data_IF_574246090509
#
_entry.id   IF_574246090509
#
_cell.length_a   1.000
_cell.length_b   1.000
_cell.length_c   1.000
_cell.angle_alpha   90.00
_cell.angle_beta   90.00
_cell.angle_gamma   90.00
#
_symmetry.space_group_name_H-M   'P 1'
#
loop_
_entity.id
_entity.type
_entity.pdbx_description
1 polymer ?
#
# COMPACT_ATOMS: atom_id res chain seq x y z
N UNK A 1 5.59 -26.92 -3.58
CA UNK A 1 7.23 -26.63 -2.86
C UNK A 1 6.82 -27.11 -1.34
N UNK A 2 6.91 -28.11 -0.39
CA UNK A 2 6.61 -28.30 0.87
C UNK A 2 6.87 -27.24 1.66
N UNK A 3 8.23 -26.20 1.35
CA UNK A 3 8.30 -24.94 2.07
C UNK A 3 6.98 -23.83 1.97
N UNK A 4 6.35 -23.53 1.13
CA UNK A 4 5.30 -23.31 0.96
C UNK A 4 4.34 -23.52 1.45
N UNK A 5 3.89 -24.62 1.31
CA UNK A 5 2.76 -25.37 2.12
C UNK A 5 3.15 -24.98 3.43
N UNK A 6 4.30 -25.21 4.20
CA UNK A 6 4.31 -25.00 5.37
C UNK A 6 4.71 -23.54 5.88
N UNK A 7 4.65 -22.61 5.04
CA UNK A 7 4.55 -21.74 5.15
C UNK A 7 2.74 -20.99 5.32
N UNK A 8 2.07 -21.47 4.84
CA UNK A 8 0.67 -20.97 4.77
C UNK A 8 0.17 -21.87 6.55
N UNK A 9 0.55 -22.82 6.44
CA UNK A 9 0.21 -23.45 7.82
C UNK A 9 0.25 -22.85 8.77
N UNK A 10 1.96 -22.24 8.71
CA UNK A 10 2.30 -21.25 10.15
C UNK A 10 1.55 -20.45 10.16
N UNK A 11 1.41 -19.54 9.04
CA UNK A 11 0.21 -18.12 9.05
C UNK A 11 -1.11 -18.48 9.76
N UNK A 12 -1.49 -19.58 9.37
CA UNK A 12 -2.89 -20.13 9.60
C UNK A 12 -2.59 -20.50 11.16
N UNK A 13 -2.08 -21.07 11.75
CA UNK A 13 -1.42 -21.49 13.32
C UNK A 13 -1.31 -20.79 13.88
N UNK A 14 -0.61 -19.34 14.16
CA UNK A 14 -0.18 -17.96 14.51
C UNK A 14 -1.57 -17.33 14.43
N UNK A 15 -2.68 -16.85 13.66
CA UNK A 15 -3.28 -16.20 13.31
C UNK A 15 -4.11 -16.99 14.23
N UNK A 16 -4.61 -18.37 14.26
CA UNK A 16 -5.45 -18.71 15.16
C UNK A 16 -5.21 -19.13 16.39
N UNK A 17 -3.59 -19.29 16.88
CA UNK A 17 -3.32 -18.57 18.13
C UNK A 17 -3.15 -17.60 18.60
N UNK A 18 -3.42 -16.23 17.75
CA UNK A 18 -3.49 -14.92 18.37
C UNK A 18 -5.03 -14.73 18.44
N UNK A 19 -5.89 -15.12 17.71
CA UNK A 19 -7.08 -15.20 17.92
C UNK A 19 -7.61 -15.76 19.26
N UNK A 20 -6.99 -17.16 19.63
CA UNK A 20 -7.42 -17.66 21.16
C UNK A 20 -7.06 -16.89 21.66
N UNK A 21 -5.69 -16.32 21.92
CA UNK A 21 -5.30 -15.76 22.95
C UNK A 21 -6.05 -14.41 23.53
N UNK A 22 -6.75 -13.50 22.09
CA UNK A 22 -7.37 -11.94 22.43
C UNK A 22 -8.83 -12.53 22.59
N UNK A 23 -9.40 -13.32 21.81
CA UNK A 23 -10.59 -13.76 22.30
C UNK A 23 -10.67 -15.23 23.44
N UNK A 24 -9.77 -15.35 24.59
CA UNK A 24 -9.70 -16.37 25.35
C UNK A 24 -11.03 -16.34 26.01
N UNK A 25 -11.99 -15.38 26.26
CA UNK A 25 -13.44 -15.20 26.75
C UNK A 25 -14.53 -15.70 25.75
N UNK A 26 -14.08 -15.82 24.76
CA UNK A 26 -15.59 -15.75 23.59
C UNK A 26 -16.52 -14.18 24.02
N UNK A 27 -16.00 -13.46 24.44
CA UNK A 27 -16.19 -12.10 24.10
C UNK A 27 -16.49 -11.12 23.59
N UNK A 28 -15.77 -11.65 22.54
CA UNK A 28 -15.48 -10.37 21.27
C UNK A 28 -15.66 -11.19 20.00
N UNK A 29 -17.20 -10.52 19.07
CA UNK A 29 -16.91 -10.98 17.82
C UNK A 29 -15.67 -11.63 17.14
N UNK A 30 -15.59 -12.67 16.36
CA UNK A 30 -14.49 -13.46 15.56
C UNK A 30 -14.34 -12.26 14.11
N UNK A 31 -14.87 -11.87 13.92
CA UNK A 31 -15.13 -10.38 12.73
C UNK A 31 -14.26 -9.12 13.38
N UNK A 32 -14.49 -8.96 14.90
CA UNK A 32 -13.36 -7.82 15.20
C UNK A 32 -12.08 -8.19 15.93
N UNK A 33 -11.88 -9.23 15.60
CA UNK A 33 -10.56 -9.56 15.91
C UNK A 33 -9.41 -8.91 14.93
N UNK A 34 -8.26 -9.12 15.25
CA UNK A 34 -7.30 -8.01 14.43
C UNK A 34 -6.26 -9.24 13.26
N UNK A 35 -6.33 -9.04 12.53
CA UNK A 35 -5.58 -9.69 11.15
C UNK A 35 -4.02 -9.86 11.46
N UNK A 36 -3.65 -11.18 11.13
CA UNK A 36 -2.30 -11.12 10.92
C UNK A 36 -1.90 -10.50 9.85
N UNK A 37 -0.61 -9.68 9.63
CA UNK A 37 -0.26 -8.86 8.27
C UNK A 37 1.00 -9.57 8.29
N UNK A 38 1.00 -10.09 6.73
CA UNK A 38 2.11 -10.92 6.22
C UNK A 38 2.48 -10.17 4.88
N UNK A 39 3.75 -9.85 4.78
CA UNK A 39 4.67 -8.97 3.53
C UNK A 39 5.73 -9.85 3.28
N UNK A 40 5.08 -10.68 2.20
CA UNK A 40 5.70 -11.69 1.58
C UNK A 40 6.87 -10.74 0.58
N UNK A 41 8.41 -11.25 0.66
CA UNK A 41 9.06 -10.98 -0.35
C UNK A 41 9.37 -11.58 -2.01
N UNK A 42 8.07 -10.91 -2.13
CA UNK A 42 7.75 -11.71 -3.39
C UNK A 42 7.40 -10.49 -4.73
N UNK A 43 8.82 -9.69 -4.86
CA UNK A 43 9.07 -8.45 -5.93
C UNK A 43 8.90 -8.82 -7.33
N UNK A 44 9.63 -8.16 -8.08
CA UNK A 44 9.65 -8.50 -9.97
C UNK A 44 10.03 -9.87 -10.00
N UNK A 45 10.49 -10.65 -9.60
CA UNK A 45 10.76 -12.32 -9.99
C UNK A 45 9.87 -12.93 -10.00
N UNK A 46 8.68 -12.46 -9.09
CA UNK A 46 7.62 -13.31 -8.92
C UNK A 46 6.43 -13.02 -10.43
N UNK A 47 6.49 -11.77 -11.27
CA UNK A 47 5.92 -11.38 -12.20
C UNK A 47 6.90 -11.92 -13.57
N UNK A 48 8.20 -12.27 -13.40
CA UNK A 48 9.07 -12.47 -14.17
C UNK A 48 8.44 -14.74 -13.98
N UNK A 49 8.13 -14.79 -13.24
CA UNK A 49 8.30 -16.20 -13.23
C UNK A 49 6.89 -16.71 -12.45
N UNK A 50 5.70 -16.23 -13.93
CA UNK A 50 4.07 -16.56 -13.05
C UNK A 50 3.76 -17.81 -12.88
N UNK A 51 4.44 -19.15 -13.06
CA UNK A 51 4.15 -20.69 -12.47
C UNK A 51 4.45 -20.12 -10.87
N UNK A 52 5.80 -19.63 -10.26
CA UNK A 52 6.28 -19.17 -8.71
C UNK A 52 5.16 -18.53 -8.32
N UNK A 53 4.75 -16.98 -9.05
CA UNK A 53 3.53 -16.41 -8.10
C UNK A 53 2.53 -17.56 -8.02
N UNK A 54 2.05 -18.11 -9.02
CA UNK A 54 0.52 -18.77 -8.50
C UNK A 54 0.74 -20.03 -7.49
N UNK A 55 1.79 -20.82 -7.59
CA UNK A 55 2.22 -22.01 -6.14
C UNK A 55 1.98 -20.97 -5.13
N UNK A 56 2.63 -19.72 -5.06
CA UNK A 56 2.96 -18.88 -4.01
C UNK A 56 1.60 -18.75 -3.26
N UNK A 57 0.48 -17.89 -4.26
CA UNK A 57 -0.49 -17.73 -3.73
C UNK A 57 -1.68 -18.83 -3.70
N UNK A 58 -1.40 -19.48 -4.46
CA UNK A 58 -2.49 -20.78 -4.04
C UNK A 58 -1.96 -21.66 -2.77
N UNK A 59 -1.23 -21.99 -2.63
CA UNK A 59 -0.28 -22.16 -1.02
C UNK A 59 -0.95 -21.06 0.08
N UNK A 60 -0.98 -20.50 -0.23
CA UNK A 60 -1.57 -19.32 1.03
C UNK A 60 -2.97 -18.81 1.02
N UNK A 61 -3.72 -19.37 -0.36
CA UNK A 61 -4.86 -19.30 -0.42
C UNK A 61 -5.87 -19.97 0.90
N UNK A 62 -5.29 -21.46 1.58
CA UNK A 62 -5.59 -22.03 2.25
C UNK A 62 -6.16 -21.41 4.32
N UNK A 63 -5.62 -19.65 3.93
CA UNK A 63 -4.68 -19.35 5.47
C UNK A 63 -6.06 -18.50 5.68
N UNK A 64 -6.33 -18.20 6.92
CA UNK A 64 -8.10 -17.98 7.29
C UNK A 64 -7.77 -16.56 6.16
N UNK A 65 -9.05 -15.99 5.98
CA UNK A 65 -9.83 -14.60 5.37
C UNK A 65 -8.82 -13.49 5.68
N UNK A 66 -9.50 -13.32 6.83
CA UNK A 66 -8.86 -12.26 7.85
C UNK A 66 -7.09 -11.93 7.61
N UNK A 67 -6.26 -12.82 7.43
CA UNK A 67 -4.59 -12.93 7.19
C UNK A 67 -4.75 -12.21 6.29
N UNK A 68 -4.41 -10.91 6.00
CA UNK A 68 -3.83 -9.98 5.08
C UNK A 68 -2.14 -10.20 4.40
N UNK A 69 -2.44 -10.07 3.49
CA UNK A 69 -1.23 -10.44 2.42
C UNK A 69 -0.96 -9.24 1.68
N UNK A 70 0.42 -8.80 1.88
CA UNK A 70 0.53 -7.33 1.06
C UNK A 70 1.56 -7.74 -0.23
N UNK A 71 0.87 -6.99 -1.28
CA UNK A 71 1.95 -7.01 -2.34
C UNK A 71 2.40 -5.23 -2.68
N UNK A 72 3.53 -5.84 -3.19
CA UNK A 72 4.39 -4.10 -3.74
C UNK A 72 3.62 -4.04 -5.36
N UNK A 73 3.21 -4.62 -5.78
CA UNK A 73 2.72 -4.71 -7.51
C UNK A 73 3.95 -5.32 -8.04
N UNK A 74 4.15 -5.14 -8.83
CA UNK A 74 4.71 -5.49 -9.96
C UNK A 74 6.47 -5.49 -9.59
N UNK A 75 6.26 -4.42 -9.35
CA UNK A 75 8.16 -3.93 -8.87
C UNK A 75 7.63 -3.69 -7.25
N UNK A 76 9.42 -3.47 -7.35
CA UNK A 76 8.81 -2.51 -5.30
C UNK A 76 8.14 -1.42 -5.51
N UNK A 77 8.28 -0.46 -6.29
CA UNK A 77 7.73 1.13 -6.07
C UNK A 77 6.45 1.01 -7.10
N UNK A 78 5.90 0.23 -7.33
CA UNK A 78 5.09 -0.02 -7.98
C UNK A 78 3.85 1.45 -7.35
N UNK A 79 2.75 2.18 -8.33
CA UNK A 79 1.59 2.89 -7.88
C UNK A 79 0.63 1.78 -7.52
N UNK A 80 -0.06 1.72 -6.70
CA UNK A 80 -1.47 0.77 -6.64
C UNK A 80 -1.93 0.86 -7.67
N UNK A 81 -2.45 -0.24 -8.53
CA UNK A 81 -3.04 0.15 -9.84
C UNK A 81 -4.13 -1.35 -10.01
N UNK A 82 -4.94 -1.36 -10.11
CA UNK A 82 -6.04 -2.60 -10.83
C UNK A 82 -5.09 -3.78 -11.77
N UNK A 83 -4.60 -3.52 -12.55
CA UNK A 83 -3.92 -4.49 -13.63
C UNK A 83 -3.34 -5.56 -11.95
N UNK A 84 -2.40 -4.97 -11.33
CA UNK A 84 -1.32 -5.70 -10.62
C UNK A 84 -2.68 -6.77 -9.90
N UNK A 85 -3.79 -5.70 -9.13
CA UNK A 85 -4.32 -6.27 -8.11
C UNK A 85 -5.91 -7.49 -8.61
N UNK A 86 -5.84 -7.33 -9.78
CA UNK A 86 -6.62 -8.58 -10.48
C UNK A 86 -6.09 -9.64 -11.13
N UNK A 87 -4.37 -9.47 -11.50
CA UNK A 87 -3.44 -10.99 -11.39
C UNK A 87 -3.56 -11.33 -10.22
N UNK A 88 -3.53 -11.24 -9.28
CA UNK A 88 -3.27 -11.31 -7.72
C UNK A 88 -4.28 -12.41 -7.04
N UNK A 89 -5.79 -11.63 -7.45
CA UNK A 89 -6.90 -11.50 -7.12
C UNK A 89 -6.94 -13.32 -7.67
N UNK A 90 -6.86 -13.42 -9.23
CA UNK A 90 -6.60 -14.90 -9.73
C UNK A 90 -6.06 -15.81 -9.49
N UNK A 91 -5.18 -15.18 -8.82
CA UNK A 91 -4.12 -16.49 -8.33
C UNK A 91 -4.24 -16.99 -6.97
N UNK A 92 -4.78 -16.00 -6.42
CA UNK A 92 -5.11 -16.17 -4.63
C UNK A 92 -6.24 -16.35 -4.49
N UNK A 93 -7.43 -16.13 -5.43
CA UNK A 93 -8.80 -16.18 -4.53
C UNK A 93 -9.67 -15.41 -4.15
N UNK A 94 -8.61 -14.24 -3.69
CA UNK A 94 -9.60 -13.07 -2.98
C UNK A 94 -8.63 -11.72 -2.61
N UNK A 95 -8.72 -10.73 -2.52
CA UNK A 95 -8.60 -9.50 -2.13
C UNK A 95 -7.16 -9.17 -1.60
N UNK A 96 -5.93 -8.86 -1.45
CA UNK A 96 -4.81 -8.36 -1.15
C UNK A 96 -4.71 -7.02 -0.52
N UNK A 97 -3.86 -6.97 0.44
CA UNK A 97 -3.38 -5.49 0.83
C UNK A 97 -2.10 -5.28 -0.12
N UNK A 98 -2.11 -3.44 -0.35
CA UNK A 98 -1.05 -3.06 -1.03
C UNK A 98 -0.02 -2.39 0.38
N UNK A 99 1.10 -2.95 -0.16
CA UNK A 99 2.31 -2.34 0.40
C UNK A 99 2.66 -1.09 -0.55
N UNK A 100 2.08 0.36 -0.86
CA UNK A 100 3.17 1.28 -1.23
C UNK A 100 4.34 1.86 -0.41
N UNK A 101 5.19 1.89 -1.35
CA UNK A 101 6.85 2.36 -1.24
C UNK A 101 6.63 3.51 -1.62
N UNK A 102 5.82 4.17 -0.57
CA UNK A 102 6.37 6.12 -1.26
C UNK A 102 5.17 6.28 0.15
N UNK A 103 5.28 7.32 0.65
CA UNK A 103 7.10 8.53 -0.13
C UNK A 103 8.37 7.91 0.49
N UNK A 104 8.30 6.78 0.67
CA UNK A 104 9.58 6.20 1.26
C UNK A 104 11.21 6.82 0.38
N UNK A 105 11.93 6.91 0.84
CA UNK A 105 13.26 7.09 0.23
C UNK A 105 15.12 6.90 0.72
N UNK A 106 14.39 5.73 0.74
CA UNK A 106 15.75 4.61 1.59
C UNK A 106 16.79 4.08 -0.01
N UNK A 107 16.39 4.28 -1.22
CA UNK A 107 16.67 3.67 -1.98
C UNK A 107 18.21 4.67 -1.81
N UNK A 108 19.38 4.21 -2.42
CA UNK A 108 20.64 4.95 -2.39
C UNK A 108 20.55 6.23 -4.43
N UNK A 109 19.65 5.55 -4.70
CA UNK A 109 19.10 6.35 -5.87
C UNK A 109 18.07 6.53 -6.41
N UNK A 110 17.51 6.63 -5.59
CA UNK A 110 15.84 7.66 -5.44
C UNK A 110 15.94 8.67 -4.12
N UNK A 111 16.36 10.03 -4.58
CA UNK A 111 15.93 11.00 -3.88
C UNK A 111 14.46 11.52 -3.80
N UNK A 112 13.45 11.20 -2.88
CA UNK A 112 12.32 11.55 -2.93
C UNK A 112 12.80 12.96 -2.47
N UNK A 113 12.69 13.90 -2.92
CA UNK A 113 12.12 15.29 -2.71
C UNK A 113 10.45 15.89 -2.49
N UNK A 114 10.11 16.54 -1.36
CA UNK A 114 9.21 16.78 -1.72
C UNK A 114 8.64 17.17 -3.80
N UNK A 115 9.01 17.79 -4.59
CA UNK A 115 9.05 17.82 -6.03
C UNK A 115 8.35 16.22 -6.36
N UNK A 116 8.75 15.35 -5.88
CA UNK A 116 8.66 13.75 -6.42
C UNK A 116 7.11 13.72 -6.05
N UNK A 117 6.55 14.01 -4.50
CA UNK A 117 5.73 13.62 -4.27
C UNK A 117 4.53 14.51 -4.99
N UNK A 118 4.83 15.78 -5.49
CA UNK A 118 3.91 16.51 -5.97
C UNK A 118 3.58 15.95 -7.46
N UNK A 119 4.87 15.45 -8.22
CA UNK A 119 4.94 14.45 -9.26
C UNK A 119 4.16 13.58 -9.00
N UNK A 120 3.92 12.48 -7.97
CA UNK A 120 3.22 11.12 -7.99
C UNK A 120 1.82 11.63 -7.80
N UNK A 121 1.28 12.45 -7.28
CA UNK A 121 -0.35 13.28 -7.36
C UNK A 121 -1.06 13.93 -7.94
N UNK A 122 0.09 14.85 -8.53
CA UNK A 122 -0.36 16.26 -9.35
C UNK A 122 -0.02 15.77 -11.00
N UNK A 123 -1.35 15.42 -11.53
CA UNK A 123 -0.96 14.93 -13.23
C UNK A 123 0.05 16.16 -13.72
N UNK A 124 1.41 15.23 -13.92
CA UNK A 124 2.50 16.07 -14.59
C UNK A 124 2.29 15.29 -16.00
N UNK A 125 2.18 16.84 -16.81
CA UNK A 125 2.76 16.68 -18.37
C UNK A 125 2.98 15.69 -19.22
N UNK A 126 4.40 15.24 -18.20
CA UNK A 126 5.72 14.53 -18.39
C UNK A 126 6.12 13.40 -17.71
N UNK A 127 5.20 12.95 -16.86
CA UNK A 127 4.94 11.57 -16.28
C UNK A 127 3.56 10.89 -16.95
N UNK A 128 3.52 10.39 -18.52
CA UNK A 128 3.06 9.28 -18.54
C UNK A 128 2.34 8.75 -17.83
N UNK A 129 1.10 8.65 -18.15
CA UNK A 129 -0.09 7.61 -18.13
C UNK A 129 -0.18 6.73 -16.69
N UNK A 130 0.93 6.61 -15.83
CA UNK A 130 1.24 5.89 -14.91
C UNK A 130 0.85 6.02 -13.42
N UNK A 131 0.26 7.45 -13.73
CA UNK A 131 0.34 8.47 -11.92
C UNK A 131 -1.09 8.80 -12.15
N UNK A 132 -1.78 8.15 -12.51
CA UNK A 132 -3.46 8.57 -12.13
C UNK A 132 -3.33 7.14 -11.39
N UNK A 133 -3.71 7.28 -9.73
CA UNK A 133 -4.40 6.55 -9.24
C UNK A 133 -5.52 6.36 -9.75
N UNK A 134 -6.19 5.17 -9.66
CA UNK A 134 -7.53 4.15 -10.05
C UNK A 134 -8.67 4.93 -8.90
N UNK A 135 -10.05 5.47 -9.57
CA UNK A 135 -10.66 6.03 -9.08
C UNK A 135 -11.35 5.05 -7.66
N UNK A 136 -11.41 3.46 -8.19
CA UNK A 136 -11.40 2.63 -7.82
C UNK A 136 -10.47 1.47 -7.78
N UNK A 137 -10.26 1.10 -6.59
CA UNK A 137 -9.00 -0.06 -6.09
C UNK A 137 -9.89 -1.27 -5.71
N UNK A 138 -10.09 -2.21 -7.32
CA UNK A 138 -10.62 -3.46 -6.71
C UNK A 138 -9.65 -4.49 -6.34
N UNK A 139 -10.57 -5.04 -5.45
CA UNK A 139 -9.99 -6.59 -4.63
C UNK A 139 -8.58 -5.96 -3.86
N UNK A 140 -8.45 -4.77 -3.62
CA UNK A 140 -7.47 -4.16 -2.29
C UNK A 140 -8.27 -3.75 -0.88
N UNK A 141 -7.70 -5.51 -0.35
CA UNK A 141 -8.42 -5.33 1.06
C UNK A 141 -7.78 -3.81 2.14
N UNK A 142 -6.36 -3.63 1.94
CA UNK A 142 -6.20 -2.65 2.37
C UNK A 142 -4.98 -1.56 1.76
N UNK A 143 -4.85 -0.45 2.24
CA UNK A 143 -3.86 0.20 1.52
C UNK A 143 -2.45 0.64 2.53
N UNK A 144 -1.57 0.33 2.61
CA UNK A 144 -0.16 0.47 3.47
C UNK A 144 0.73 1.24 2.82
N UNK A 145 1.11 3.09 3.50
CA UNK A 145 2.26 3.66 2.69
C UNK A 145 3.43 3.42 3.42
N UNK A 146 4.77 3.47 2.89
CA UNK A 146 5.97 3.00 3.81
C UNK A 146 6.51 4.69 3.80
N UNK A 147 6.75 5.86 4.73
CA UNK A 147 7.31 7.26 4.61
C UNK A 147 8.68 6.77 4.37
N UNK A 148 8.99 8.27 4.19
CA UNK A 148 10.81 8.68 4.37
C UNK A 148 10.97 8.77 6.05
N UNK A 149 11.90 8.50 6.39
CA UNK A 149 12.46 8.97 7.44
C UNK A 149 12.53 10.45 8.11
N UNK A 150 12.51 11.57 7.01
CA UNK A 150 11.93 12.69 7.41
C UNK A 150 10.33 13.02 7.63
N UNK A 151 10.42 12.46 8.94
CA UNK A 151 8.84 12.63 9.01
C UNK A 151 7.58 13.79 9.11
N UNK A 152 8.36 15.30 9.25
CA UNK A 152 7.68 15.99 8.99
C UNK A 152 7.36 16.82 7.33
N UNK A 153 8.20 16.27 6.76
CA UNK A 153 7.83 16.36 5.26
C UNK A 153 6.91 15.12 4.72
N UNK A 154 7.28 14.06 5.07
CA UNK A 154 6.06 13.27 4.83
C UNK A 154 4.85 13.12 5.13
N UNK A 155 4.95 13.72 6.23
CA UNK A 155 2.87 14.41 6.53
C UNK A 155 2.25 14.66 5.01
N UNK A 156 2.97 15.52 4.15
CA UNK A 156 1.97 16.66 3.11
C UNK A 156 2.05 14.93 1.84
N UNK A 157 2.63 14.24 1.84
CA UNK A 157 2.36 13.17 1.06
C UNK A 157 1.28 11.98 1.84
N UNK A 158 1.53 11.64 2.96
CA UNK A 158 0.97 11.22 3.68
C UNK A 158 -0.81 11.55 4.01
N UNK A 159 -1.04 12.93 4.24
CA UNK A 159 -2.32 13.52 3.96
C UNK A 159 -2.98 13.22 2.57
N UNK A 160 -2.57 13.31 2.07
CA UNK A 160 -2.76 12.77 0.33
C UNK A 160 -3.09 11.40 -0.06
N UNK A 161 -2.11 11.05 1.10
CA UNK A 161 -2.82 9.01 0.76
C UNK A 161 -3.81 8.58 1.55
N UNK A 162 -4.18 9.40 2.92
CA UNK A 162 -5.41 8.89 3.68
C UNK A 162 -6.11 9.91 2.96
N UNK A 163 -6.06 10.59 2.13
CA UNK A 163 -7.64 11.49 1.53
C UNK A 163 -8.08 10.23 0.31
N UNK A 164 -6.89 9.66 -0.43
CA UNK A 164 -6.97 9.29 -1.65
C UNK A 164 -7.83 7.38 -1.09
N UNK A 165 -7.09 7.27 0.19
CA UNK A 165 -7.37 5.78 1.04
C UNK A 165 -9.08 5.71 1.48
N UNK A 166 -9.38 7.10 1.77
CA UNK A 166 -10.69 8.15 2.13
C UNK A 166 -12.14 7.70 1.24
N UNK A 167 -11.80 8.23 0.14
CA UNK A 167 -12.79 8.58 -0.98
C UNK A 167 -11.83 8.70 -2.16
N UNK A 168 -11.61 7.26 -2.58
CA UNK A 168 -10.68 7.42 -4.28
C UNK A 168 -11.54 7.69 -5.43
N UNK A 169 -12.78 7.85 -5.12
CA UNK A 169 -13.52 8.18 -6.43
C UNK A 169 -13.82 9.20 -6.97
N UNK A 170 -13.59 10.46 -5.46
CA UNK A 170 -13.30 11.75 -5.55
C UNK A 170 -11.73 12.50 -5.65
N UNK A 171 -11.25 11.89 -5.66
CA UNK A 171 -9.96 12.61 -5.50
C UNK A 171 -9.07 13.00 -6.41
N UNK A 172 -8.83 14.02 -5.94
CA UNK A 172 -7.96 15.23 -6.65
C UNK A 172 -7.14 15.51 -6.19
N UNK A 173 -5.55 15.03 -6.80
CA UNK A 173 -4.51 14.94 -6.22
C UNK A 173 -3.96 16.73 -6.12
N UNK A 174 -4.22 17.45 -6.91
CA UNK A 174 -3.61 19.10 -6.78
C UNK A 174 -4.73 19.42 -5.36
N UNK A 175 -5.91 19.43 -5.93
CA UNK A 175 -6.84 19.88 -4.02
C UNK A 175 -6.70 19.06 -2.58
N UNK A 176 -6.25 18.13 -2.82
CA UNK A 176 -5.54 17.23 -1.81
C UNK A 176 -4.36 17.91 -1.39
N UNK A 177 -3.39 18.21 -2.26
CA UNK A 177 -1.99 18.41 -1.85
C UNK A 177 -2.51 19.99 -1.53
N UNK A 178 -2.76 20.56 -2.04
CA UNK A 178 -3.27 22.57 -1.72
C UNK A 178 -3.82 22.31 -0.05
N UNK A 179 -4.50 21.12 0.37
CA UNK A 179 -5.14 20.92 1.44
C UNK A 179 -4.48 20.46 2.77
N UNK A 180 -3.30 19.73 2.06
CA UNK A 180 -2.16 19.37 3.61
C UNK A 180 -1.10 20.27 3.19
N UNK A 181 -1.06 21.44 2.68
CA UNK A 181 0.13 22.41 2.54
C UNK A 181 -0.45 23.16 4.31
N UNK A 182 -1.45 23.87 4.32
CA UNK A 182 -1.55 24.61 5.61
C UNK A 182 -2.23 23.16 6.60
N UNK A 183 -2.82 22.28 6.65
CA UNK A 183 -2.77 21.49 7.39
C UNK A 183 -1.51 20.52 8.23
N UNK A 184 -0.54 20.74 7.46
CA UNK A 184 1.02 20.38 7.65
C UNK A 184 2.26 21.58 8.36
N UNK A 185 1.86 22.42 7.35
CA UNK A 185 2.85 23.82 7.93
C UNK A 185 1.84 25.04 9.00
N UNK A 186 0.75 24.42 8.79
CA UNK A 186 -0.56 26.26 8.86
C UNK A 186 -0.20 27.07 7.73
N UNK A 187 -1.38 27.95 8.14
CA UNK A 187 -2.11 28.70 7.48
C UNK A 187 -0.80 29.79 7.07
N UNK A 188 -0.52 30.22 7.64
CA UNK A 188 0.91 31.65 7.51
C UNK A 188 1.86 31.08 6.70
N UNK A 189 2.71 29.50 6.59
CA UNK A 189 3.64 29.44 5.97
C UNK A 189 3.34 28.59 4.96
N UNK A 190 1.97 27.87 4.43
CA UNK A 190 1.80 27.44 3.45
C UNK A 190 1.96 28.27 2.10
N UNK A 191 1.70 29.45 1.72
CA UNK A 191 1.62 30.47 0.76
C UNK A 191 3.51 29.87 0.12
N UNK A 192 4.37 30.17 1.64
CA UNK A 192 5.98 29.79 1.01
C UNK A 192 6.39 28.82 0.31
N UNK A 193 6.00 27.49 1.15
CA UNK A 193 6.02 26.37 0.79
C UNK A 193 5.77 26.53 -0.51
N UNK A 194 4.32 26.36 -0.64
CA UNK A 194 3.64 26.21 -2.47
C UNK A 194 4.50 27.16 -3.27
N UNK A 195 5.14 27.99 -3.50
CA UNK A 195 6.04 28.72 -3.85
C UNK A 195 7.60 28.08 -4.03
N UNK A 196 8.08 27.05 -3.46
CA UNK A 196 9.58 26.92 -3.46
C UNK A 196 9.02 25.30 -4.02
N UNK A 197 8.61 24.51 -3.64
CA UNK A 197 8.03 23.16 -4.24
C UNK A 197 8.48 22.70 -5.90
N UNK A 198 8.27 24.12 -6.99
CA UNK A 198 8.26 23.53 -7.99
C UNK A 198 9.91 23.50 -8.28
N UNK A 199 10.86 23.92 -7.36
CA UNK A 199 12.38 24.14 -7.47
C UNK A 199 13.02 23.45 -6.92
N UNK A 200 12.14 22.17 -6.06
CA UNK A 200 12.47 21.38 -5.18
C UNK A 200 13.06 19.81 -5.87
#
# INVERSE_FOLDING_TARGET
APTLALNAKRLTDLQNAMDKKWNFKGAVPADTLKPLHFVPQLYAYGWEKPQTRVNFYKALSNTPHKTQVYITGKATWSVPNNTDLNVIETDFGRGVAWWWNYPCNDNADAWTFPADMYSNFVDMPSIESNSTLPKHLEHCASLLSNPMQQGEIAKIPLFSIADYAWNNSEFNSVESWKAALPAVVGKQFAPALESVIPYL
#
